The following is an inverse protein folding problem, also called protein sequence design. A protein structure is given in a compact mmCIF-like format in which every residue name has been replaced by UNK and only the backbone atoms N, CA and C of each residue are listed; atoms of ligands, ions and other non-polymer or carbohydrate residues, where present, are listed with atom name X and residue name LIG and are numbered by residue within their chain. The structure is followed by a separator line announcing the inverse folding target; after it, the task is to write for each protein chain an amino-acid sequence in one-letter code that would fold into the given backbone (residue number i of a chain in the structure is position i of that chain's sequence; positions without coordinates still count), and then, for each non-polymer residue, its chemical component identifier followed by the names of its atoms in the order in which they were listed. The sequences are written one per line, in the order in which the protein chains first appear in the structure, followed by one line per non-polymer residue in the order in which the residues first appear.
data_IF_797731733480
#
_entry.id   IF_797731733480
#
_cell.length_a   1.000
_cell.length_b   1.000
_cell.length_c   1.000
_cell.angle_alpha   90.00
_cell.angle_beta   90.00
_cell.angle_gamma   90.00
#
_symmetry.space_group_name_H-M   'P 1'
#
loop_
_entity.id
_entity.type
_entity.pdbx_description
1 polymer ?
#
# COMPACT_ATOMS: atom_id res chain seq x y z
N UNK A 1 -6.29 -8.19 11.81
CA UNK A 1 -7.25 -6.97 12.17
C UNK A 1 -8.35 -7.30 13.21
N UNK A 2 -9.09 -8.28 12.12
CA UNK A 2 -9.96 -8.69 12.62
C UNK A 2 -10.43 -10.19 13.01
N UNK A 3 -10.82 -10.80 13.69
CA UNK A 3 -11.05 -12.11 13.73
C UNK A 3 -12.10 -12.37 13.33
N UNK A 4 -12.54 -13.87 12.50
CA UNK A 4 -13.41 -14.29 11.81
C UNK A 4 -14.70 -14.86 12.92
N UNK A 5 -13.87 -15.11 13.89
CA UNK A 5 -15.62 -15.51 14.89
C UNK A 5 -16.03 -14.04 15.43
N UNK A 6 -14.66 -13.01 15.56
CA UNK A 6 -15.57 -12.18 17.09
C UNK A 6 -16.08 -10.71 16.13
N UNK A 7 -15.55 -10.93 15.01
CA UNK A 7 -15.99 -9.99 13.50
C UNK A 7 -15.57 -8.62 13.59
N UNK A 8 -16.20 -7.47 14.02
CA UNK A 8 -15.94 -6.78 14.52
C UNK A 8 -16.26 -5.86 16.04
N UNK A 9 -16.14 -6.77 17.02
CA UNK A 9 -16.54 -6.94 18.20
C UNK A 9 -14.94 -6.56 19.09
N UNK A 10 -14.18 -7.48 18.59
CA UNK A 10 -12.90 -6.64 18.81
C UNK A 10 -11.99 -6.55 17.80
N UNK A 11 -11.04 -5.38 17.64
CA UNK A 11 -10.07 -5.33 16.90
C UNK A 11 -8.62 -4.82 17.02
N UNK A 12 -7.41 -5.22 16.49
CA UNK A 12 -6.16 -5.25 16.75
C UNK A 12 -5.36 -4.53 15.84
N UNK A 13 -4.89 -3.21 16.29
CA UNK A 13 -4.52 -1.99 16.15
C UNK A 13 -2.81 -2.52 16.12
N UNK A 14 -2.64 -1.90 15.19
CA UNK A 14 -0.99 -2.48 15.92
C UNK A 14 0.07 -3.68 16.00
N UNK A 15 -0.88 -5.06 15.66
CA UNK A 15 -0.57 -6.03 15.44
C UNK A 15 -0.02 -6.68 14.27
N UNK A 16 0.12 -5.77 13.04
CA UNK A 16 0.55 -6.12 12.08
C UNK A 16 2.13 -5.39 11.93
N UNK A 17 2.69 -6.05 12.10
CA UNK A 17 4.56 -5.34 11.86
C UNK A 17 5.33 -5.20 10.75
N UNK A 18 5.31 -4.35 10.41
CA UNK A 18 6.06 -4.22 8.78
C UNK A 18 7.34 -4.85 8.90
N UNK A 19 7.47 -5.32 7.89
CA UNK A 19 9.04 -6.02 7.61
C UNK A 19 10.08 -4.68 7.77
N UNK A 20 9.67 -3.44 7.25
CA UNK A 20 10.69 -2.39 6.93
C UNK A 20 9.15 -1.04 6.91
N UNK A 21 10.05 -0.12 7.16
CA UNK A 21 9.03 1.11 7.02
C UNK A 21 8.48 1.03 8.55
N UNK A 22 7.45 2.13 8.88
CA UNK A 22 6.75 2.82 10.15
C UNK A 22 5.40 1.52 10.26
N UNK A 23 5.43 1.63 11.44
CA UNK A 23 4.03 1.01 12.52
C UNK A 23 2.90 2.22 12.35
N UNK A 24 3.23 3.06 12.29
CA UNK A 24 2.75 4.44 12.78
C UNK A 24 1.05 4.63 11.67
N UNK A 25 1.91 4.72 9.97
CA UNK A 25 0.53 4.72 9.14
C UNK A 25 0.11 3.39 8.86
N UNK A 26 0.18 2.43 9.52
CA UNK A 26 -0.11 1.22 9.27
C UNK A 26 -1.61 1.13 10.36
N UNK A 27 -1.29 2.16 11.31
CA UNK A 27 -2.52 1.68 12.53
C UNK A 27 -3.28 2.95 12.53
N UNK A 28 -2.99 3.62 11.81
CA UNK A 28 -3.86 5.06 11.24
C UNK A 28 -4.74 4.48 9.94
N UNK A 29 -3.75 4.08 8.81
CA UNK A 29 -4.91 3.06 8.31
C UNK A 29 -5.82 2.15 8.60
N UNK A 30 -5.67 1.40 9.64
CA UNK A 30 -6.10 0.26 10.61
C UNK A 30 -7.63 0.83 11.37
N UNK A 31 -6.80 2.01 11.94
CA UNK A 31 -8.16 2.77 12.67
C UNK A 31 -8.81 3.59 11.66
N UNK A 32 -9.04 4.20 10.43
CA UNK A 32 -9.83 4.21 9.29
C UNK A 32 -11.05 3.53 9.06
N UNK A 33 -9.96 2.21 9.10
CA UNK A 33 -10.65 0.89 8.18
C UNK A 33 -11.76 0.59 9.19
N UNK A 34 -11.51 0.55 10.50
CA UNK A 34 -12.01 0.57 11.59
C UNK A 34 -13.15 1.59 11.60
N UNK A 35 -12.99 2.79 11.79
CA UNK A 35 -14.19 3.99 11.70
C UNK A 35 -14.76 3.73 10.96
N UNK A 36 -14.58 3.31 9.18
CA UNK A 36 -15.53 3.09 8.69
C UNK A 36 -16.47 2.43 8.68
N UNK A 37 -15.98 1.25 9.19
CA UNK A 37 -17.13 -0.36 9.65
C UNK A 37 -17.73 0.32 10.84
N UNK A 38 -17.59 0.96 11.96
CA UNK A 38 -18.18 1.71 13.21
C UNK A 38 -19.61 2.74 12.64
N UNK A 39 -18.80 3.31 11.53
CA UNK A 39 -20.16 3.90 10.95
C UNK A 39 -20.74 3.39 9.47
N UNK A 40 -20.85 2.03 9.83
CA UNK A 40 -21.58 1.01 8.94
C UNK A 40 -21.69 1.72 7.20
N UNK A 41 -20.49 2.45 6.87
CA UNK A 41 -20.16 3.25 5.51
C UNK A 41 -19.26 1.48 4.89
N UNK A 42 -18.64 0.86 6.18
CA UNK A 42 -18.36 -0.47 5.28
C UNK A 42 -18.37 -1.58 5.70
N UNK A 43 -18.45 -2.89 5.28
CA UNK A 43 -18.80 -4.01 6.02
C UNK A 43 -17.90 -4.56 5.92
N UNK A 44 -17.41 -5.94 7.02
CA UNK A 44 -16.46 -7.45 7.23
C UNK A 44 -17.35 -8.24 6.07
N UNK A 45 -16.49 -8.67 5.16
CA UNK A 45 -16.97 -9.84 4.47
C UNK A 45 -17.60 -10.63 4.90
N UNK A 46 -18.20 -11.88 4.30
CA UNK A 46 -18.05 -13.42 4.93
C UNK A 46 -17.04 -13.91 5.88
N UNK A 47 -17.17 -14.53 6.70
CA UNK A 47 -16.10 -15.35 7.67
C UNK A 47 -15.68 -15.95 6.92
N UNK A 48 -15.72 -16.92 6.13
CA UNK A 48 -14.99 -17.97 5.14
C UNK A 48 -14.08 -16.82 4.00
N UNK A 49 -14.71 -15.58 3.79
CA UNK A 49 -13.54 -14.63 2.73
C UNK A 49 -12.73 -14.47 3.46
N UNK A 50 -13.02 -13.86 4.65
CA UNK A 50 -11.66 -13.32 6.19
C UNK A 50 -10.97 -14.84 5.94
N UNK A 51 -11.13 -15.76 6.22
CA UNK A 51 -10.15 -16.82 6.57
C UNK A 51 -9.35 -17.05 5.00
N UNK A 52 -10.04 -17.54 4.08
CA UNK A 52 -9.83 -17.35 2.80
C UNK A 52 -8.80 -16.48 2.83
N UNK A 53 -8.47 -15.22 2.76
CA UNK A 53 -7.67 -14.03 2.44
C UNK A 53 -6.34 -13.95 4.01
N UNK A 54 -6.60 -14.32 4.81
CA UNK A 54 -5.98 -14.64 6.14
C UNK A 54 -5.23 -15.87 5.67
N UNK A 55 -5.36 -16.67 4.85
CA UNK A 55 -4.53 -18.05 4.44
C UNK A 55 -3.81 -17.76 3.36
N UNK A 56 -4.08 -16.86 2.77
CA UNK A 56 -3.29 -16.71 1.10
C UNK A 56 -2.17 -15.73 1.47
N UNK A 57 -2.66 -14.63 2.51
CA UNK A 57 -1.68 -13.69 3.26
C UNK A 57 -0.65 -14.34 3.96
N UNK A 58 -0.91 -15.55 4.96
CA UNK A 58 0.17 -15.92 5.78
C UNK A 58 1.10 -16.95 4.95
N UNK A 59 0.84 -17.56 3.57
CA UNK A 59 1.40 -17.95 2.89
C UNK A 59 2.20 -17.13 2.13
N UNK A 60 2.00 -15.92 1.46
CA UNK A 60 2.47 -15.09 0.92
C UNK A 60 3.96 -14.43 1.87
N UNK A 61 3.25 -14.34 2.96
CA UNK A 61 4.13 -13.57 3.87
C UNK A 61 5.20 -14.80 4.28
N UNK A 62 5.01 -15.80 4.39
CA UNK A 62 6.01 -17.09 4.96
C UNK A 62 6.76 -17.39 3.99
N UNK A 63 6.56 -17.51 2.54
CA UNK A 63 7.31 -17.75 1.16
C UNK A 63 7.93 -16.47 1.44
N UNK A 64 7.53 -15.24 1.28
CA UNK A 64 8.59 -13.70 1.31
C UNK A 64 9.44 -13.58 2.46
N UNK A 65 9.27 -13.96 3.39
CA UNK A 65 10.69 -13.70 4.74
C UNK A 65 10.75 -14.93 5.39
N UNK A 66 10.80 -16.16 4.71
CA UNK A 66 11.13 -17.12 4.99
C UNK A 66 11.44 -17.30 6.67
N UNK A 67 12.55 -17.69 7.74
CA UNK A 67 12.37 -17.92 9.12
C UNK A 67 12.18 -16.72 9.65
N UNK A 68 11.60 -15.83 9.54
CA UNK A 68 11.44 -14.64 9.86
C UNK A 68 9.99 -14.13 10.01
N UNK A 69 9.57 -14.77 9.39
CA UNK A 69 7.99 -15.05 9.25
C UNK A 69 7.40 -16.02 10.26
N UNK A 70 8.33 -16.54 10.78
CA UNK A 70 7.97 -18.44 11.81
C UNK A 70 8.37 -17.78 13.15
N UNK A 71 8.86 -16.71 13.44
CA UNK A 71 9.48 -16.65 14.32
C UNK A 71 8.55 -15.16 14.74
N UNK A 72 8.27 -14.29 13.74
CA UNK A 72 7.19 -12.73 13.81
C UNK A 72 6.26 -13.57 13.17
N UNK A 73 5.01 -13.90 13.88
CA UNK A 73 4.00 -14.40 13.00
C UNK A 73 2.98 -13.29 12.72
N UNK A 74 3.29 -12.04 13.13
CA UNK A 74 2.33 -10.56 12.28
C UNK A 74 3.32 -10.19 11.80
N UNK A 75 4.43 -10.28 11.08
CA UNK A 75 5.34 -10.01 9.98
C UNK A 75 4.59 -9.78 8.41
N UNK A 76 4.53 -8.33 7.90
CA UNK A 76 3.78 -7.85 6.64
C UNK A 76 4.79 -7.29 5.91
N UNK A 77 4.43 -7.43 4.62
CA UNK A 77 5.45 -6.58 3.46
C UNK A 77 4.07 -4.99 3.84
N UNK A 78 5.20 -4.08 3.61
CA UNK A 78 4.55 -2.82 4.48
C UNK A 78 3.72 -2.01 2.93
N UNK A 79 4.65 -2.45 1.53
CA UNK A 79 3.72 -1.65 0.73
C UNK A 79 2.67 -2.44 0.39
N UNK A 80 2.89 -3.73 0.16
CA UNK A 80 1.19 -4.72 -0.50
C UNK A 80 0.01 -4.33 0.92
N UNK A 81 0.55 -4.29 2.18
CA UNK A 81 -0.24 -4.42 3.22
C UNK A 81 -1.17 -3.34 3.38
N UNK A 82 -0.13 -2.43 3.35
CA UNK A 82 -0.92 -0.37 3.00
C UNK A 82 -1.59 -0.53 1.59
N UNK A 83 -0.78 -0.61 0.57
CA UNK A 83 -1.64 -0.96 -0.59
C UNK A 83 -3.42 -1.53 -0.63
N UNK A 84 -3.26 -2.69 -0.01
CA UNK A 84 -4.89 -3.51 0.33
C UNK A 84 -5.90 -2.78 1.13
N UNK A 85 -4.95 -2.12 2.76
CA UNK A 85 -5.60 -1.61 3.32
C UNK A 85 -6.07 -0.49 2.68
N UNK A 86 -5.67 0.49 1.70
CA UNK A 86 -5.56 1.73 1.07
C UNK A 86 -7.12 1.17 -0.46
N UNK A 87 -7.17 0.10 -0.52
CA UNK A 87 -8.08 -0.43 -1.43
C UNK A 87 -9.97 -0.87 -0.77
N UNK A 88 -9.47 -1.25 0.53
CA UNK A 88 -10.79 -1.67 1.27
C UNK A 88 -11.12 -0.21 1.64
N UNK A 89 -10.11 0.79 2.16
CA UNK A 89 -10.95 2.12 2.20
C UNK A 89 -11.01 2.85 1.15
N UNK A 90 -10.66 2.73 -0.02
CA UNK A 90 -11.08 3.29 -1.29
C UNK A 90 -9.94 4.44 -1.50
N UNK A 91 -9.15 5.06 -0.55
CA UNK A 91 -8.30 5.95 -0.78
C UNK A 91 -6.87 5.30 -1.26
N UNK A 92 -6.77 4.51 -2.24
CA UNK A 92 -5.77 4.31 -3.25
C UNK A 92 -5.47 5.12 -4.09
N UNK A 93 -4.33 5.72 -4.66
CA UNK A 93 -4.33 6.59 -5.23
C UNK A 93 -4.36 6.72 -6.85
N UNK A 94 -5.10 7.18 -7.56
CA UNK A 94 -5.06 6.22 -8.74
C UNK A 94 -3.83 6.65 -9.60
N UNK A 95 -3.24 5.90 -10.06
CA UNK A 95 -1.63 6.39 -10.92
C UNK A 95 -2.25 6.77 -12.10
N UNK A 96 -3.10 6.13 -12.87
CA UNK A 96 -3.63 6.93 -14.36
C UNK A 96 -3.57 7.99 -13.97
N UNK A 97 -4.53 8.51 -13.09
CA UNK A 97 -5.08 9.62 -12.93
C UNK A 97 -4.28 10.88 -12.97
N UNK A 98 -2.70 10.88 -12.07
CA UNK A 98 -1.79 11.45 -11.73
C UNK A 98 -0.78 11.34 -12.81
N UNK A 99 -0.94 10.60 -13.48
CA UNK A 99 0.16 10.42 -14.55
C UNK A 99 -0.31 11.68 -15.68
N UNK A 100 -1.90 11.65 -16.34
CA UNK A 100 -2.05 12.51 -17.14
C UNK A 100 -2.68 14.01 -16.10
N UNK A 101 -2.88 14.04 -15.24
CA UNK A 101 -3.54 15.13 -14.98
C UNK A 101 -2.40 15.89 -13.88
N UNK A 102 -1.54 15.24 -13.22
CA UNK A 102 -0.39 16.31 -12.00
C UNK A 102 0.97 14.96 -12.82
N UNK A 103 1.66 15.37 -13.78
CA UNK A 103 2.87 13.87 -13.70
C UNK A 103 3.90 14.04 -12.95
N UNK A 104 3.92 15.44 -12.03
CA UNK A 104 5.04 15.67 -11.05
C UNK A 104 4.44 14.75 -9.31
N UNK A 105 3.24 14.41 -9.45
CA UNK A 105 2.73 13.91 -8.35
C UNK A 105 3.01 12.09 -8.29
N UNK A 106 2.30 12.02 -10.30
CA UNK A 106 2.59 10.51 -10.14
C UNK A 106 4.44 10.09 -9.75
N UNK A 107 5.35 11.41 -10.74
CA UNK A 107 6.51 10.75 -10.48
C UNK A 107 7.04 10.52 -9.02
N UNK A 108 6.24 11.71 -8.11
CA UNK A 108 6.28 11.25 -6.19
C UNK A 108 5.80 10.21 -5.84
N UNK A 109 4.67 9.22 -6.71
CA UNK A 109 4.12 8.05 -6.25
C UNK A 109 4.54 7.01 -6.71
N UNK A 110 5.61 7.00 -7.78
CA UNK A 110 6.48 6.39 -8.31
C UNK A 110 7.59 5.76 -7.93
N UNK A 111 8.72 7.18 -8.03
CA UNK A 111 9.83 7.09 -7.53
C UNK A 111 10.33 8.20 -6.49
N UNK A 112 9.33 8.30 -5.36
CA UNK A 112 9.44 9.00 -4.08
C UNK A 112 9.62 6.94 -3.11
N UNK A 113 9.62 7.83 -1.87
CA UNK A 113 9.64 6.56 -0.95
C UNK A 113 8.50 6.72 -0.32
N UNK A 114 7.69 5.83 -0.39
CA UNK A 114 5.82 5.58 0.29
C UNK A 114 6.07 6.30 1.35
N UNK A 115 5.31 7.06 1.76
CA UNK A 115 4.59 8.02 2.80
C UNK A 115 3.42 7.87 2.75
N UNK A 116 2.61 7.57 4.19
CA UNK A 116 1.25 7.31 4.64
C UNK A 116 0.28 8.97 4.12
N UNK A 117 1.10 9.93 3.81
CA UNK A 117 0.67 11.16 3.39
C UNK A 117 0.22 10.65 1.74
N UNK A 118 0.20 9.81 0.84
CA UNK A 118 -0.20 9.80 -0.35
C UNK A 118 -1.15 8.65 -0.28
N UNK A 119 -2.12 8.26 1.21
CA UNK A 119 -3.45 7.12 1.14
C UNK A 119 -4.22 8.26 1.30
N UNK A 120 -3.99 10.02 1.59
CA UNK A 120 -4.82 11.17 1.80
C UNK A 120 -4.95 12.37 0.74
N UNK A 121 -4.29 11.38 -0.27
CA UNK A 121 -4.64 11.97 -1.82
C UNK A 121 -6.28 12.24 -2.11
N UNK A 122 -6.71 10.98 -1.89
CA UNK A 122 -8.46 10.62 -2.08
C UNK A 122 -8.74 9.60 -1.11
N UNK A 123 -10.27 9.33 -1.57
CA UNK A 123 -10.73 8.76 -0.74
C UNK A 123 -11.64 9.69 0.42
N UNK A 124 -12.11 8.51 1.67
CA UNK A 124 -12.57 9.23 2.65
C UNK A 124 -11.54 9.78 3.88
N UNK A 125 -11.54 11.10 4.15
CA UNK A 125 -11.15 12.01 5.23
C UNK A 125 -9.78 12.41 4.55
N UNK A 126 -9.59 12.61 2.95
CA UNK A 126 -8.92 13.18 2.17
C UNK A 126 -8.15 14.43 2.60
N UNK A 127 -6.77 15.08 2.49
CA UNK A 127 -6.34 16.09 2.81
C UNK A 127 -5.37 16.45 1.86
N UNK A 128 -6.05 16.86 0.38
CA UNK A 128 -5.35 16.48 -0.84
C UNK A 128 -4.72 17.98 -0.93
N UNK A 129 -5.19 18.75 -0.84
CA UNK A 129 -4.28 20.45 -0.84
C UNK A 129 -3.04 19.94 -0.14
N UNK A 130 -2.86 19.88 1.24
CA UNK A 130 -2.29 19.09 1.95
C UNK A 130 -1.02 18.05 1.64
N UNK A 131 -1.76 16.88 1.05
CA UNK A 131 -1.16 15.83 0.64
C UNK A 131 -0.26 16.00 -0.70
N UNK A 132 -0.47 16.92 -2.10
CA UNK A 132 0.30 17.25 -2.94
C UNK A 132 1.28 17.89 -2.79
N UNK A 133 1.11 18.93 -1.64
CA UNK A 133 1.96 20.10 -1.06
C UNK A 133 3.50 19.28 -0.54
N UNK A 134 3.11 18.35 0.60
CA UNK A 134 4.03 17.23 1.15
C UNK A 134 4.88 16.00 0.21
N UNK A 135 3.99 15.50 -0.80
CA UNK A 135 4.74 14.62 -1.90
C UNK A 135 5.27 15.21 -2.74
N UNK A 136 5.26 16.95 -3.14
CA UNK A 136 6.02 17.08 -4.41
C UNK A 136 7.41 17.63 -3.76
N UNK A 137 7.33 17.87 -2.19
CA UNK A 137 8.55 18.10 -1.50
C UNK A 137 9.46 17.14 -1.32
N UNK A 138 8.85 15.82 -1.92
CA UNK A 138 9.42 14.06 -1.52
C UNK A 138 10.98 14.26 -2.15
N UNK A 139 12.06 13.81 -1.98
CA UNK A 139 12.84 13.51 -2.69
C UNK A 139 13.14 12.26 -3.82
N UNK A 140 12.99 12.50 -4.80
CA UNK A 140 12.70 11.81 -6.44
C UNK A 140 13.83 10.99 -6.34
N UNK A 141 14.31 9.65 -6.18
CA UNK A 141 14.97 8.73 -6.83
C UNK A 141 14.59 8.85 -8.21
N UNK A 142 15.47 9.66 -8.55
CA UNK A 142 16.16 10.22 -10.23
C UNK A 142 16.68 8.76 -10.78
N UNK A 143 16.32 7.86 -11.82
CA UNK A 143 16.85 7.04 -12.77
C UNK A 143 18.51 7.17 -12.65
N UNK A 144 19.51 6.67 -11.55
CA UNK A 144 20.66 6.30 -11.80
C UNK A 144 20.92 6.60 -13.66
N UNK A 145 22.39 7.35 -14.23
CA UNK A 145 22.42 7.38 -15.40
C UNK A 145 22.76 5.81 -15.96
N UNK A 146 22.86 4.82 -14.78
CA UNK A 146 22.99 3.55 -15.20
C UNK A 146 21.72 3.14 -15.58
N UNK A 147 21.13 2.99 -14.61
CA UNK A 147 19.81 2.59 -14.88
C UNK A 147 19.38 3.35 -16.14
N UNK A 148 19.40 5.00 -16.52
CA UNK A 148 18.81 5.37 -18.01
C UNK A 148 19.59 4.69 -19.32
N UNK A 149 20.59 4.24 -19.06
CA UNK A 149 21.44 3.73 -20.25
C UNK A 149 21.00 2.12 -20.35
N UNK A 150 20.48 1.82 -19.25
CA UNK A 150 20.23 0.11 -19.31
C UNK A 150 18.35 0.26 -19.90
N UNK A 151 17.54 0.95 -19.43
CA UNK A 151 16.19 0.87 -20.33
C UNK A 151 16.50 1.80 -21.66
N UNK A 152 17.55 2.47 -21.62
CA UNK A 152 17.29 2.72 -23.60
C UNK A 152 17.80 1.58 -24.22
N UNK A 153 18.66 0.48 -23.45
CA UNK A 153 19.33 -0.52 -24.16
C UNK A 153 17.84 -1.59 -24.45
N UNK A 154 17.18 -2.03 -23.24
CA UNK A 154 15.93 -2.80 -23.27
C UNK A 154 15.11 -2.58 -24.25
N UNK A 155 14.97 -0.86 -24.26
CA UNK A 155 13.88 -0.17 -25.76
C UNK A 155 14.71 -0.79 -26.82
N UNK A 156 15.64 -0.37 -27.27
CA UNK A 156 16.13 -0.59 -28.54
C UNK A 156 16.10 -2.10 -28.89
N UNK A 157 16.25 -2.66 -27.79
CA UNK A 157 16.30 -3.99 -28.12
C UNK A 157 14.86 -4.71 -28.38
N UNK A 158 14.00 -4.10 -27.57
CA UNK A 158 12.56 -4.52 -27.90
C UNK A 158 12.34 -3.80 -29.44
N UNK A 159 12.45 -2.40 -29.52
CA UNK A 159 12.27 -2.52 -31.26
C UNK A 159 12.61 -2.86 -32.36
N UNK A 160 14.14 -3.62 -31.68
CA UNK A 160 14.47 -4.35 -33.31
C UNK A 160 14.37 -5.74 -33.14
N UNK A 161 12.85 -6.76 -32.08
CA UNK A 161 12.90 -7.49 -32.29
C UNK A 161 11.26 -7.44 -33.06
N UNK A 162 11.10 -6.34 -33.13
CA UNK A 162 9.82 -6.12 -33.76
C UNK A 162 9.72 -5.67 -34.95
N UNK A 163 10.50 -6.68 -36.22
CA UNK A 163 11.08 -5.95 -37.13
C UNK A 163 11.42 -7.81 -37.59
#
# INVERSE_FOLDING_TARGET
MFHPKYRDKIVWIGWARPNYGSQFPIMEMQARLFALICKGELTLPATAEMERVACIDRVANLEQFDHHAYRVRSLVDYHHYMDDMAGLIGCKPSQWKYLFSAPHIYLALVFATIQGTQFRLQGPGNKESLARKILIKLPIIVPTPIIKASLRRILADALRFSR
#
